data_IF_821356798587
#
_entry.id   IF_821356798587
#
_cell.length_a   1.000
_cell.length_b   1.000
_cell.length_c   1.000
_cell.angle_alpha   90.00
_cell.angle_beta   90.00
_cell.angle_gamma   90.00
#
_symmetry.space_group_name_H-M   'P 1'
#
loop_
_entity.id
_entity.type
_entity.pdbx_description
1 polymer ?
#
# COMPACT_ATOMS: atom_id res chain seq x y z
N UNK A 1 12.86 -10.74 -3.01
CA UNK A 1 11.86 -10.08 -3.46
C UNK A 1 11.85 -8.35 -2.92
N UNK A 2 12.15 -7.18 -3.44
CA UNK A 2 12.24 -6.30 -2.81
C UNK A 2 11.61 -5.12 -2.81
N UNK A 3 10.99 -3.90 -2.23
CA UNK A 3 10.23 -3.02 -2.26
C UNK A 3 11.11 -2.28 -2.84
N UNK A 4 11.11 -1.81 -4.43
CA UNK A 4 11.74 -0.08 -5.11
C UNK A 4 11.23 0.63 -4.45
N UNK A 5 12.57 1.61 -4.36
CA UNK A 5 12.02 3.34 -4.00
C UNK A 5 13.13 4.04 -5.15
N UNK A 6 12.99 5.30 -4.90
CA UNK A 6 13.98 6.42 -5.62
C UNK A 6 13.66 7.57 -4.89
N UNK A 7 14.95 8.37 -4.90
CA UNK A 7 15.61 9.43 -4.36
C UNK A 7 14.72 10.83 -5.54
N UNK A 8 14.11 11.33 -4.70
CA UNK A 8 13.42 12.17 -5.33
C UNK A 8 13.98 13.68 -4.40
N UNK A 9 14.85 15.07 -4.90
CA UNK A 9 15.39 16.21 -4.53
C UNK A 9 13.65 17.17 -4.21
N UNK A 10 13.81 17.35 -2.92
CA UNK A 10 12.70 18.12 -2.39
C UNK A 10 13.13 19.30 -1.43
N UNK A 11 12.36 20.74 -1.50
CA UNK A 11 12.52 21.42 -0.17
C UNK A 11 12.10 20.82 1.31
N UNK A 12 12.94 21.14 1.91
CA UNK A 12 13.04 20.32 3.35
C UNK A 12 11.74 21.07 4.41
N UNK A 13 11.19 22.25 3.69
CA UNK A 13 9.82 22.81 4.27
C UNK A 13 8.97 23.07 3.11
N UNK A 14 7.64 22.71 3.41
CA UNK A 14 6.75 22.96 2.23
C UNK A 14 6.46 24.25 2.80
N UNK A 15 6.37 25.03 1.11
CA UNK A 15 6.17 26.03 0.86
C UNK A 15 7.66 27.16 1.07
N UNK A 16 8.12 26.89 1.67
CA UNK A 16 9.61 28.22 1.31
C UNK A 16 10.48 27.65 0.18
N UNK A 17 10.21 28.64 -0.93
CA UNK A 17 11.12 28.34 -1.99
C UNK A 17 12.40 28.21 -1.82
N UNK A 18 13.03 28.93 -1.03
CA UNK A 18 14.81 29.16 -0.67
C UNK A 18 14.60 28.12 0.55
N UNK A 19 14.13 27.12 0.84
CA UNK A 19 14.38 25.77 2.34
C UNK A 19 15.64 25.20 1.54
N UNK A 20 16.51 24.84 2.07
CA UNK A 20 17.65 23.63 1.36
C UNK A 20 16.69 22.11 1.22
N UNK A 21 17.06 21.96 -0.20
CA UNK A 21 16.47 20.82 -0.91
C UNK A 21 17.23 19.34 -0.48
N UNK A 22 16.57 18.52 -0.30
CA UNK A 22 17.10 17.27 0.88
C UNK A 22 16.46 16.03 -0.12
N UNK A 23 17.21 14.93 -0.33
CA UNK A 23 16.75 13.78 -0.81
C UNK A 23 16.03 13.13 0.14
N UNK A 24 14.60 12.39 -0.37
CA UNK A 24 13.34 11.71 -0.25
C UNK A 24 13.25 10.37 -0.73
N UNK A 25 13.53 9.28 0.29
CA UNK A 25 12.71 8.09 -0.20
C UNK A 25 11.40 8.00 -0.41
N UNK A 26 10.96 8.06 -2.08
CA UNK A 26 9.68 7.98 -2.40
C UNK A 26 9.63 6.40 -3.30
N UNK A 27 8.20 6.07 -2.64
CA UNK A 27 7.85 3.81 -2.91
C UNK A 27 7.76 4.27 -4.55
N UNK A 28 8.53 3.19 -5.03
CA UNK A 28 7.91 2.75 -6.87
C UNK A 28 7.48 1.58 -6.19
N UNK A 29 6.33 1.49 -7.37
CA UNK A 29 5.72 0.07 -7.25
C UNK A 29 6.41 -1.22 -8.53
N UNK A 30 6.35 -2.09 -8.34
CA UNK A 30 6.59 -2.98 -9.59
C UNK A 30 6.07 -3.47 -10.57
N UNK A 31 4.37 -2.63 -10.47
CA UNK A 31 3.42 -3.31 -11.26
C UNK A 31 2.11 -3.00 -9.91
N UNK A 32 1.31 -4.23 -11.21
CA UNK A 32 -0.12 -4.26 -10.15
C UNK A 32 -0.61 -5.83 -10.80
N UNK A 33 -1.24 -6.09 -9.30
CA UNK A 33 -1.72 -7.45 -9.75
C UNK A 33 -3.01 -7.46 -10.02
N UNK A 34 -3.70 -7.53 -11.26
CA UNK A 34 -5.34 -7.97 -11.25
C UNK A 34 -5.68 -8.67 -10.39
N UNK A 35 -7.30 -8.35 -9.98
CA UNK A 35 -8.79 -9.40 -9.58
C UNK A 35 -7.91 -10.84 -10.37
N UNK A 36 -7.94 -10.56 -11.65
CA UNK A 36 -7.75 -11.94 -12.05
C UNK A 36 -6.81 -12.68 -12.20
N UNK A 37 -5.67 -11.98 -12.04
CA UNK A 37 -4.16 -12.76 -10.99
C UNK A 37 -4.61 -13.04 -9.92
N UNK A 38 -4.88 -12.65 -8.99
CA UNK A 38 -5.49 -12.84 -7.42
C UNK A 38 -6.24 -14.14 -7.45
N UNK A 39 -7.28 -14.02 -8.05
CA UNK A 39 -8.01 -15.09 -8.35
C UNK A 39 -7.60 -16.22 -8.82
N UNK A 40 -6.51 -16.13 -9.77
CA UNK A 40 -5.35 -17.35 -10.20
C UNK A 40 -4.99 -17.69 -9.25
N UNK A 41 -4.19 -17.27 -8.49
CA UNK A 41 -3.37 -17.51 -7.08
C UNK A 41 -4.30 -17.92 -5.68
N UNK A 42 -5.31 -17.47 -5.38
CA UNK A 42 -6.28 -18.18 -4.50
C UNK A 42 -6.57 -19.41 -4.64
N UNK A 43 -6.79 -19.54 -6.02
CA UNK A 43 -7.39 -20.83 -6.57
C UNK A 43 -6.17 -21.62 -6.57
N UNK A 44 -4.93 -21.81 -7.48
CA UNK A 44 -3.67 -22.67 -7.37
C UNK A 44 -3.68 -23.15 -5.92
N UNK A 45 -3.54 -22.88 -4.18
CA UNK A 45 -4.01 -23.03 -3.28
C UNK A 45 -4.97 -23.70 -2.59
N UNK A 46 -6.39 -23.01 -3.06
CA UNK A 46 -7.09 -23.56 -2.27
C UNK A 46 -8.30 -24.42 -3.42
N UNK A 47 -9.06 -25.52 -2.69
CA UNK A 47 -10.15 -26.33 -3.46
C UNK A 47 -10.98 -25.61 -4.53
N UNK A 48 -11.18 -23.92 -4.54
CA UNK A 48 -12.10 -23.09 -5.16
C UNK A 48 -11.78 -22.65 -6.69
N UNK A 49 -12.41 -22.72 -7.48
CA UNK A 49 -12.69 -22.13 -8.47
C UNK A 49 -11.90 -20.74 -8.87
N UNK A 50 -11.62 -20.17 -9.85
CA UNK A 50 -11.30 -19.03 -9.66
C UNK A 50 -12.10 -18.02 -9.84
N UNK A 51 -13.73 -18.38 -10.25
CA UNK A 51 -14.87 -17.89 -10.70
C UNK A 51 -15.49 -17.96 -8.62
N UNK A 52 -15.35 -18.54 -8.39
CA UNK A 52 -16.03 -18.60 -6.90
C UNK A 52 -15.61 -17.81 -5.77
N UNK A 53 -13.83 -17.91 -6.48
CA UNK A 53 -13.08 -16.73 -5.02
C UNK A 53 -13.80 -15.37 -5.52
N UNK A 54 -13.97 -15.07 -6.87
CA UNK A 54 -14.30 -14.03 -7.58
C UNK A 54 -15.71 -13.60 -7.15
N UNK A 55 -16.62 -14.75 -6.92
CA UNK A 55 -18.30 -14.23 -6.14
C UNK A 55 -17.53 -14.21 -4.77
N UNK A 56 -17.09 -14.83 -3.94
CA UNK A 56 -17.00 -14.26 -3.23
C UNK A 56 -16.37 -12.80 -2.45
N UNK A 57 -15.43 -12.99 -3.50
CA UNK A 57 -14.65 -11.13 -3.03
C UNK A 57 -15.88 -10.22 -3.30
N UNK A 58 -16.75 -10.31 -4.42
CA UNK A 58 -17.71 -9.33 -4.85
C UNK A 58 -18.51 -9.52 -3.69
N UNK A 59 -19.14 -10.45 -2.81
CA UNK A 59 -20.09 -10.52 -1.88
C UNK A 59 -19.14 -9.97 -0.75
N UNK A 60 -18.18 -9.95 -0.40
CA UNK A 60 -17.44 -9.06 0.42
C UNK A 60 -17.41 -8.04 0.36
N UNK A 61 -17.03 -7.37 -0.85
CA UNK A 61 -17.33 -6.12 -1.08
C UNK A 61 -18.42 -5.03 -0.81
N UNK A 62 -19.63 -6.01 -1.06
CA UNK A 62 -21.00 -5.98 -0.96
C UNK A 62 -21.47 -5.78 0.78
N UNK A 63 -20.65 -7.05 1.27
CA UNK A 63 -20.86 -6.85 2.57
C UNK A 63 -20.75 -5.92 3.69
N UNK A 64 -19.18 -5.27 3.03
CA UNK A 64 -18.29 -4.42 3.65
C UNK A 64 -19.05 -2.91 3.52
N UNK A 65 -19.75 -2.78 2.14
CA UNK A 65 -20.37 -1.51 2.03
C UNK A 65 -21.37 -1.44 2.97
N UNK A 66 -22.42 -2.54 3.49
CA UNK A 66 -23.31 -2.72 4.23
C UNK A 66 -22.57 -2.34 5.46
N UNK A 67 -22.16 -3.11 5.99
CA UNK A 67 -21.48 -2.76 7.48
C UNK A 67 -21.19 -1.47 7.99
N UNK A 68 -20.20 -0.77 7.17
CA UNK A 68 -19.45 0.52 7.05
C UNK A 68 -20.16 1.42 6.90
N UNK A 69 -21.39 1.27 6.32
CA UNK A 69 -22.78 2.58 6.19
C UNK A 69 -23.05 2.86 7.49
N UNK A 70 -23.78 1.52 8.33
CA UNK A 70 -23.99 1.33 9.72
C UNK A 70 -23.44 1.61 10.50
N UNK A 71 -22.09 2.42 10.54
CA UNK A 71 -20.89 2.75 11.15
C UNK A 71 -20.23 1.83 11.83
N UNK A 72 -20.18 0.44 11.59
CA UNK A 72 -19.47 -0.57 12.15
C UNK A 72 -18.13 -1.33 11.62
N UNK A 73 -16.99 -1.25 12.89
CA UNK A 73 -16.50 -2.17 12.58
C UNK A 73 -16.03 -3.49 12.13
N UNK A 74 -15.68 -3.85 10.45
CA UNK A 74 -15.70 -4.93 9.77
C UNK A 74 -14.41 -5.73 10.21
N UNK A 75 -14.19 -6.80 11.18
CA UNK A 75 -12.91 -7.05 11.27
C UNK A 75 -12.84 -8.80 10.51
N UNK A 76 -11.88 -8.85 9.37
CA UNK A 76 -11.85 -10.01 8.82
C UNK A 76 -10.03 -11.00 9.48
N UNK A 77 -10.11 -10.63 10.54
CA UNK A 77 -8.98 -11.68 11.75
C UNK A 77 -8.44 -11.39 11.32
N UNK A 78 -7.49 -12.01 10.95
CA UNK A 78 -5.79 -11.81 10.52
C UNK A 78 -5.32 -11.24 9.39
N UNK A 79 -6.41 -10.86 8.40
CA UNK A 79 -6.33 -9.72 7.36
C UNK A 79 -6.35 -8.27 7.90
N UNK A 80 -7.14 -7.91 8.66
CA UNK A 80 -6.84 -6.90 9.44
C UNK A 80 -8.60 -6.30 9.63
N UNK A 81 -8.61 -4.87 9.53
CA UNK A 81 -9.75 -4.57 10.27
C UNK A 81 -10.08 -3.15 9.16
N UNK A 82 -11.71 -3.18 8.60
CA UNK A 82 -12.07 -1.92 8.28
C UNK A 82 -13.00 -1.23 8.97
N UNK A 83 -12.41 0.08 8.93
CA UNK A 83 -13.83 1.62 9.52
C UNK A 83 -14.00 2.73 8.69
N UNK A 84 -14.78 3.60 9.38
CA UNK A 84 -15.10 4.44 9.11
C UNK A 84 -14.66 5.52 9.96
N UNK A 85 -13.80 6.82 9.43
CA UNK A 85 -13.58 7.92 10.00
C UNK A 85 -13.82 9.11 9.46
N UNK A 86 -14.24 10.08 10.51
CA UNK A 86 -15.31 11.20 9.99
C UNK A 86 -14.32 12.39 11.02
N UNK A 87 -14.04 13.60 10.20
CA UNK A 87 -13.34 14.96 10.74
C UNK A 87 -14.12 15.96 10.57
N UNK A 88 -13.92 17.16 11.17
CA UNK A 88 -14.80 18.51 10.75
C UNK A 88 -13.74 19.46 11.21
N UNK A 89 -14.32 20.17 10.89
CA UNK A 89 -13.86 21.80 11.70
C UNK A 89 -14.37 22.09 12.63
N UNK A 90 -13.07 22.81 13.60
CA UNK A 90 -13.50 23.07 15.36
C UNK A 90 -14.64 24.41 14.85
N UNK A 91 -15.60 23.90 16.33
CA UNK A 91 -16.38 25.28 16.51
C UNK A 91 -16.06 25.51 18.13
N UNK A 92 -16.05 26.91 18.16
CA UNK A 92 -16.07 27.42 20.35
C UNK A 92 -16.76 27.09 20.54
N UNK A 93 -18.52 27.02 19.99
CA UNK A 93 -19.26 26.62 20.97
C UNK A 93 -20.33 25.24 20.22
N UNK A 94 -20.44 24.33 20.82
CA UNK A 94 -21.43 23.06 20.54
C UNK A 94 -23.01 23.22 19.58
N UNK A 95 -23.12 24.66 20.05
CA UNK A 95 -24.75 24.85 19.47
C UNK A 95 -24.80 25.56 17.95
N UNK A 96 -22.86 25.53 17.54
CA UNK A 96 -22.69 26.20 16.41
C UNK A 96 -22.13 25.03 15.06
N UNK A 97 -22.43 23.76 16.01
CA UNK A 97 -21.81 22.83 14.96
C UNK A 97 -23.17 22.27 13.90
N UNK A 98 -22.45 22.15 12.95
CA UNK A 98 -23.74 21.50 11.80
C UNK A 98 -23.32 20.28 11.63
N UNK A 99 -24.04 19.50 10.94
CA UNK A 99 -23.40 18.36 10.36
C UNK A 99 -22.47 18.66 9.12
N UNK A 100 -22.68 20.05 8.38
CA UNK A 100 -22.21 20.41 7.13
C UNK A 100 -20.82 20.58 7.30
N UNK A 101 -20.54 20.86 8.45
CA UNK A 101 -19.10 21.03 8.72
C UNK A 101 -18.25 19.42 8.76
N UNK A 102 -18.95 18.45 8.85
CA UNK A 102 -18.19 17.39 8.26
C UNK A 102 -17.54 17.17 6.96
N UNK A 103 -15.83 17.06 7.21
CA UNK A 103 -15.57 16.33 6.40
C UNK A 103 -15.83 15.19 5.16
N UNK A 104 -15.61 14.96 3.94
CA UNK A 104 -15.91 13.77 3.42
C UNK A 104 -15.29 12.42 4.35
N UNK A 105 -16.00 11.51 4.81
CA UNK A 105 -15.83 10.21 5.90
C UNK A 105 -14.56 9.55 4.89
N UNK A 106 -13.93 8.74 5.45
CA UNK A 106 -12.74 8.27 4.95
C UNK A 106 -13.04 6.10 5.42
N UNK A 107 -12.57 5.49 4.67
CA UNK A 107 -12.24 4.38 5.06
C UNK A 107 -10.88 4.15 5.19
N UNK A 108 -10.58 3.49 6.60
CA UNK A 108 -9.13 3.01 7.35
C UNK A 108 -9.10 1.45 7.11
N UNK A 109 -8.14 1.32 6.52
CA UNK A 109 -7.85 -0.09 6.68
C UNK A 109 -6.75 -0.64 7.63
N UNK A 110 -7.15 -1.34 8.74
CA UNK A 110 -5.72 -1.47 9.71
C UNK A 110 -5.48 -2.85 9.78
N UNK A 111 -3.97 -3.30 9.05
CA UNK A 111 -3.84 -4.56 9.09
C UNK A 111 -3.77 -5.27 10.05
N UNK A 112 -3.92 -6.81 9.99
CA UNK A 112 -4.05 -7.68 10.70
C UNK A 112 -2.45 -8.36 11.02
N UNK A 113 -2.73 -9.29 11.96
CA UNK A 113 -1.12 -9.87 12.65
C UNK A 113 0.03 -10.06 11.40
N UNK A 114 -0.45 -10.58 10.27
CA UNK A 114 0.26 -11.49 8.96
C UNK A 114 0.93 -10.13 8.32
N UNK A 115 0.07 -9.27 7.86
CA UNK A 115 0.62 -7.84 7.45
C UNK A 115 1.09 -7.02 7.82
N UNK A 116 1.52 -7.43 9.62
CA UNK A 116 1.87 -6.13 10.57
C UNK A 116 3.37 -6.73 9.89
N UNK A 117 3.46 -8.17 10.04
CA UNK A 117 4.90 -9.23 9.92
C UNK A 117 5.65 -8.87 8.69
N UNK A 118 5.04 -8.88 7.45
CA UNK A 118 5.27 -8.68 5.93
C UNK A 118 6.12 -7.19 6.31
N UNK A 119 5.55 -6.15 6.85
CA UNK A 119 6.00 -5.19 7.14
C UNK A 119 7.49 -4.84 7.47
N UNK A 120 7.88 -5.55 8.67
CA UNK A 120 8.74 -5.77 9.52
C UNK A 120 9.98 -6.38 8.54
N UNK A 121 9.39 -7.66 8.12
CA UNK A 121 10.31 -8.29 6.98
C UNK A 121 10.29 -7.59 5.70
N UNK A 122 10.18 -6.43 4.95
CA UNK A 122 10.32 -5.87 4.01
C UNK A 122 11.89 -5.23 3.91
N UNK A 123 12.20 -6.18 2.78
CA UNK A 123 13.14 -5.94 2.31
C UNK A 123 13.20 -4.69 1.10
N UNK A 124 14.48 -3.63 0.84
CA UNK A 124 14.13 -2.15 -0.12
C UNK A 124 15.28 -2.33 -1.12
N UNK A 125 14.57 -2.25 -2.32
CA UNK A 125 15.94 -1.83 -3.16
C UNK A 125 15.84 -0.19 -3.95
N UNK A 126 16.85 0.39 -4.19
CA UNK A 126 17.19 1.41 -4.73
C UNK A 126 16.59 1.14 -5.96
N UNK A 127 16.19 1.76 -7.21
CA UNK A 127 15.55 1.97 -8.31
C UNK A 127 16.13 3.06 -8.97
N UNK A 128 17.48 2.57 -9.91
CA UNK A 128 18.13 4.07 -10.77
C UNK A 128 16.84 4.70 -11.50
N UNK A 129 16.71 6.26 -12.01
CA UNK A 129 16.22 6.44 -12.80
C UNK A 129 16.80 5.95 -14.42
N UNK A 130 16.62 4.63 -15.19
CA UNK A 130 16.67 4.46 -15.88
C UNK A 130 17.09 3.22 -15.99
N UNK A 131 15.96 2.34 -16.46
CA UNK A 131 15.25 0.88 -16.66
C UNK A 131 16.75 -0.02 -16.49
N UNK A 132 17.19 -0.36 -16.43
CA UNK A 132 18.45 -1.61 -16.53
C UNK A 132 18.83 -1.96 -15.01
N UNK A 133 17.94 -3.18 -14.18
CA UNK A 133 18.40 -4.20 -13.09
C UNK A 133 20.07 -4.01 -13.22
N UNK A 134 20.92 -3.45 -12.28
CA UNK A 134 22.19 -3.63 -12.31
C UNK A 134 22.48 -4.97 -10.97
N UNK A 135 22.32 -5.68 -11.43
CA UNK A 135 22.63 -7.14 -10.43
C UNK A 135 24.35 -6.38 -10.58
N UNK A 136 24.62 -6.45 -8.86
CA UNK A 136 26.02 -6.16 -8.60
C UNK A 136 26.14 -7.87 -8.51
N UNK A 137 26.99 -8.16 -9.62
CA UNK A 137 27.74 -9.31 -9.68
C UNK A 137 29.36 -9.42 -9.75
N UNK A 138 29.85 -9.00 -9.15
CA UNK A 138 31.55 -8.97 -9.02
C UNK A 138 32.13 -10.19 -9.53
N UNK A 139 32.68 -10.90 -10.01
CA UNK A 139 33.72 -11.97 -9.97
C UNK A 139 34.41 -12.14 -11.50
N UNK A 140 35.60 -10.99 -11.52
CA UNK A 140 37.08 -11.40 -11.52
C UNK A 140 37.29 -12.94 -12.23
N UNK A 141 37.90 -12.93 -12.71
CA UNK A 141 39.13 -14.13 -13.47
C UNK A 141 39.74 -14.34 -14.55
N UNK A 142 40.25 -13.37 -14.64
CA UNK A 142 41.84 -13.42 -15.33
C UNK A 142 42.24 -14.79 -16.16
N UNK A 143 42.46 -14.49 -17.25
CA UNK A 143 43.26 -15.57 -18.22
C UNK A 143 44.32 -14.93 -17.81
N UNK A 144 45.35 -15.81 -18.03
CA UNK A 144 46.46 -15.82 -19.62
C UNK A 144 46.98 -16.87 -20.01
N UNK A 145 47.43 -16.58 -21.40
CA UNK A 145 48.42 -17.70 -21.96
C UNK A 145 48.28 -18.51 -22.76
N UNK A 146 48.32 -17.98 -23.57
CA UNK A 146 49.80 -18.78 -24.83
C UNK A 146 49.76 -20.10 -25.36
N UNK A 147 49.53 -20.18 -26.30
CA UNK A 147 50.52 -20.22 -27.68
C UNK A 147 50.00 -20.36 -29.01
#
# INVERSE_FOLDING_TARGET
MAQGFKLVLRPSKPGEKDSEKKFYAVSKTNGTSSMKTLCKLISARSTVSSADVKAVLDNLNFVLDMELQEGRIVRLGDFGSFRISVSSDGVTDKKDFNTSMLRPPRIIFTPGGELKDTKKTLEYARVSQGGATTEAGGSDSDSPDEI
#
